data_IF_611823735839
#
_entry.id   IF_611823735839
#
_cell.length_a   1.000
_cell.length_b   1.000
_cell.length_c   1.000
_cell.angle_alpha   90.00
_cell.angle_beta   90.00
_cell.angle_gamma   90.00
#
_symmetry.space_group_name_H-M   'P 1'
#
loop_
_entity.id
_entity.type
_entity.pdbx_description
1 polymer ?
#
# COMPACT_ATOMS: atom_id res chain seq x y z
N UNK A 1 -61.23 48.28 7.92
CA UNK A 1 -61.21 49.53 9.35
C UNK A 1 -60.00 49.12 9.71
N UNK A 2 -58.73 50.00 8.95
CA UNK A 2 -58.16 51.03 9.09
C UNK A 2 -56.81 50.29 9.87
N UNK A 3 -55.53 50.51 8.31
CA UNK A 3 -54.02 50.64 8.75
C UNK A 3 -53.66 51.80 9.53
N UNK A 4 -53.02 52.03 10.38
CA UNK A 4 -52.09 52.38 10.83
C UNK A 4 -50.57 52.50 10.87
N UNK A 5 -49.76 53.15 10.07
CA UNK A 5 -48.39 53.00 9.65
C UNK A 5 -47.81 53.34 11.14
N UNK A 6 -46.36 52.81 11.08
CA UNK A 6 -45.03 53.52 12.02
C UNK A 6 -44.45 53.21 11.48
N UNK A 7 -43.45 54.49 10.99
CA UNK A 7 -42.17 54.49 10.26
C UNK A 7 -41.30 55.09 11.83
N UNK A 8 -40.54 54.11 11.97
CA UNK A 8 -39.27 54.38 12.69
C UNK A 8 -38.00 54.70 11.81
N UNK A 9 -36.99 55.82 12.45
CA UNK A 9 -36.61 56.74 12.03
C UNK A 9 -35.28 56.43 12.11
N UNK A 10 -34.16 55.77 11.27
CA UNK A 10 -33.00 55.27 11.19
C UNK A 10 -32.61 56.69 11.55
N UNK A 11 -31.11 56.87 12.41
CA UNK A 11 -30.32 58.04 13.19
C UNK A 11 -28.78 57.47 12.55
N UNK A 12 -28.59 58.06 11.62
CA UNK A 12 -27.05 57.91 10.91
C UNK A 12 -26.67 58.72 12.17
N UNK A 13 -25.62 57.59 12.97
CA UNK A 13 -24.35 59.07 13.83
C UNK A 13 -23.20 58.85 12.82
N UNK A 14 -22.75 59.50 12.14
CA UNK A 14 -21.45 59.79 11.27
C UNK A 14 -20.49 59.51 12.78
N UNK A 15 -19.76 58.91 12.93
CA UNK A 15 -18.84 58.49 13.43
C UNK A 15 -17.38 58.91 12.57
N UNK A 16 -16.64 60.14 12.85
CA UNK A 16 -15.54 60.66 11.96
C UNK A 16 -14.37 59.63 13.11
N UNK A 17 -13.46 59.00 12.13
CA UNK A 17 -12.11 58.59 12.76
C UNK A 17 -11.12 59.17 12.28
N UNK A 18 -10.38 59.87 13.39
CA UNK A 18 -9.29 60.68 13.50
C UNK A 18 -7.74 59.86 13.29
N UNK A 19 -7.86 60.00 11.59
CA UNK A 19 -5.99 59.31 11.32
C UNK A 19 -5.30 60.01 11.93
N UNK A 20 -4.71 59.04 13.30
CA UNK A 20 -3.43 59.45 13.66
C UNK A 20 -2.52 57.97 13.80
N UNK A 21 -0.95 58.18 13.30
CA UNK A 21 -0.47 57.71 13.71
C UNK A 21 0.25 56.55 12.67
N UNK A 22 0.52 56.54 11.82
CA UNK A 22 1.18 55.53 10.98
C UNK A 22 2.29 55.09 11.77
N UNK A 23 2.02 53.86 13.04
CA UNK A 23 3.15 53.42 13.72
C UNK A 23 3.69 52.27 12.46
N UNK A 24 5.30 52.29 12.26
CA UNK A 24 5.91 51.47 11.48
C UNK A 24 5.67 49.96 11.70
N UNK A 25 4.92 49.27 10.80
CA UNK A 25 5.08 48.01 11.07
C UNK A 25 6.51 47.15 11.15
N UNK A 26 6.65 46.54 12.45
CA UNK A 26 7.53 45.85 12.71
C UNK A 26 7.99 45.18 11.59
N UNK A 27 9.30 45.14 11.33
CA UNK A 27 9.45 44.19 9.92
C UNK A 27 9.38 42.61 9.96
N UNK A 28 8.32 42.20 9.36
CA UNK A 28 7.22 40.80 9.67
C UNK A 28 9.01 39.53 9.63
N UNK A 29 9.37 39.33 10.56
CA UNK A 29 10.59 38.32 10.52
C UNK A 29 10.44 37.45 9.41
N UNK A 30 11.57 37.45 8.56
CA UNK A 30 11.08 36.54 6.87
C UNK A 30 12.09 35.01 8.03
N UNK A 31 10.73 34.10 8.39
CA UNK A 31 11.14 32.46 8.92
C UNK A 31 12.17 32.11 7.70
N UNK A 32 13.76 31.64 8.14
CA UNK A 32 14.34 31.33 7.39
C UNK A 32 13.88 29.73 6.34
N UNK A 33 14.44 30.20 4.93
CA UNK A 33 13.47 29.29 4.36
C UNK A 33 13.56 28.01 4.46
N UNK A 34 13.93 26.81 5.53
CA UNK A 34 13.78 25.81 6.45
C UNK A 34 13.03 25.61 6.97
N UNK A 35 12.38 26.89 7.21
CA UNK A 35 11.28 26.60 8.59
C UNK A 35 9.58 26.08 8.69
N UNK A 36 9.67 26.01 7.31
CA UNK A 36 8.76 24.59 6.64
C UNK A 36 9.00 23.66 6.33
N UNK A 37 10.01 23.01 6.61
CA UNK A 37 10.86 21.48 6.48
C UNK A 37 10.08 20.70 7.11
N UNK A 38 8.87 20.15 6.89
CA UNK A 38 8.02 19.02 7.60
C UNK A 38 9.01 17.73 7.07
N UNK A 39 9.46 17.25 7.87
CA UNK A 39 10.29 15.77 7.82
C UNK A 39 9.71 14.39 7.34
N UNK A 40 10.40 14.14 6.11
CA UNK A 40 9.82 13.01 6.19
C UNK A 40 9.13 12.09 6.80
N UNK A 41 8.24 11.11 6.53
CA UNK A 41 8.15 9.54 7.11
C UNK A 41 9.03 8.76 6.42
N UNK A 42 9.87 8.67 7.67
CA UNK A 42 10.55 7.26 7.24
C UNK A 42 9.81 5.72 7.52
N UNK A 43 10.16 5.14 6.28
CA UNK A 43 9.16 3.76 5.57
C UNK A 43 10.45 2.71 5.90
N UNK A 44 10.20 1.54 6.22
CA UNK A 44 10.47 0.49 6.05
C UNK A 44 10.45 -0.31 5.89
N UNK A 45 10.39 -0.39 4.26
CA UNK A 45 9.40 -1.64 3.53
C UNK A 45 10.68 -2.74 3.27
N UNK A 46 9.75 -3.77 4.00
CA UNK A 46 10.24 -5.21 4.13
C UNK A 46 10.64 -6.17 2.19
N UNK A 47 11.64 -6.38 2.55
CA UNK A 47 11.89 -7.03 0.85
C UNK A 47 13.11 -7.57 1.46
N UNK A 48 12.71 -9.17 1.10
CA UNK A 48 13.47 -10.50 1.63
C UNK A 48 12.82 -11.68 0.93
N UNK A 49 13.15 -12.56 0.97
CA UNK A 49 12.35 -14.22 0.66
C UNK A 49 10.99 -13.88 1.16
N UNK A 50 10.37 -14.59 0.32
CA UNK A 50 8.74 -14.20 0.68
C UNK A 50 7.99 -13.30 0.59
N UNK A 51 9.14 -12.23 -0.21
CA UNK A 51 8.13 -11.05 -0.99
C UNK A 51 8.00 -11.49 -2.32
N UNK A 52 6.25 -11.44 -2.88
CA UNK A 52 6.24 -11.81 -3.99
C UNK A 52 5.51 -11.14 -4.74
N UNK A 53 6.06 -10.96 -6.20
CA UNK A 53 4.80 -10.50 -7.36
C UNK A 53 5.11 -8.96 -7.17
N UNK A 54 4.34 -8.16 -8.06
CA UNK A 54 3.98 -7.18 -8.78
C UNK A 54 3.80 -6.09 -7.66
N UNK A 55 3.28 -6.75 -6.36
CA UNK A 55 2.62 -5.37 -5.17
C UNK A 55 3.77 -5.25 -4.62
N UNK A 56 5.03 -5.77 -4.41
CA UNK A 56 6.22 -5.21 -3.76
C UNK A 56 6.78 -4.07 -4.74
N UNK A 57 6.96 -4.24 -5.75
CA UNK A 57 7.36 -3.54 -6.87
C UNK A 57 6.47 -2.30 -6.86
N UNK A 58 5.40 -2.25 -7.39
CA UNK A 58 4.24 -0.58 -6.98
C UNK A 58 4.14 -0.20 -5.95
N UNK A 59 4.19 -0.69 -4.40
CA UNK A 59 4.51 -0.10 -3.31
C UNK A 59 6.04 0.55 -3.36
N UNK A 60 7.08 -0.17 -3.74
CA UNK A 60 7.87 0.49 -3.71
C UNK A 60 7.92 1.78 -4.61
N UNK A 61 7.96 1.50 -5.82
CA UNK A 61 7.67 2.88 -6.96
C UNK A 61 6.96 3.80 -6.32
N UNK A 62 5.50 3.27 -6.19
CA UNK A 62 4.59 4.67 -5.10
C UNK A 62 5.65 5.31 -3.58
N UNK A 63 6.35 4.77 -2.81
CA UNK A 63 6.88 5.23 -1.60
C UNK A 63 7.92 5.80 -2.02
N UNK A 64 9.22 5.26 -3.22
CA UNK A 64 10.14 6.33 -3.36
C UNK A 64 9.90 7.14 -4.00
N UNK A 65 8.68 7.25 -5.06
CA UNK A 65 8.17 8.54 -5.80
C UNK A 65 7.22 9.53 -4.88
N UNK A 66 6.67 9.32 -3.43
CA UNK A 66 6.27 10.31 -2.38
C UNK A 66 7.17 11.17 -2.13
N UNK A 67 7.26 12.35 -2.47
CA UNK A 67 7.83 13.73 -2.01
C UNK A 67 8.06 13.47 -0.46
N UNK A 68 6.67 12.77 0.30
CA UNK A 68 6.76 13.34 2.01
C UNK A 68 7.66 11.69 2.44
N UNK A 69 8.13 11.01 1.91
CA UNK A 69 8.72 9.45 1.99
C UNK A 69 9.75 9.08 1.63
N UNK A 70 10.42 8.88 2.80
CA UNK A 70 12.31 8.25 3.13
C UNK A 70 11.70 7.26 2.91
N UNK A 71 12.08 5.80 1.69
CA UNK A 71 11.57 4.60 1.59
C UNK A 71 12.63 3.75 1.55
N UNK A 72 13.11 3.11 2.65
CA UNK A 72 14.24 2.21 3.10
C UNK A 72 14.30 0.69 3.00
N UNK A 73 14.73 -0.30 1.53
CA UNK A 73 14.53 -1.57 2.08
C UNK A 73 14.97 -2.71 3.10
N UNK A 74 14.32 -2.95 4.08
CA UNK A 74 14.74 -3.54 4.92
C UNK A 74 14.22 -5.21 4.78
N UNK A 75 15.31 -6.25 5.11
CA UNK A 75 15.60 -7.57 5.13
C UNK A 75 15.41 -8.09 6.86
N UNK A 76 15.52 -9.44 6.85
CA UNK A 76 15.73 -10.43 8.31
C UNK A 76 16.37 -10.09 9.51
N UNK A 77 17.80 -10.04 8.68
CA UNK A 77 19.01 -9.33 9.38
C UNK A 77 18.51 -7.76 9.62
N UNK A 78 18.37 -6.80 8.96
CA UNK A 78 18.34 -5.32 9.71
C UNK A 78 17.16 -5.89 10.82
N UNK A 79 15.68 -6.33 10.45
CA UNK A 79 15.20 -6.43 11.72
C UNK A 79 15.53 -7.07 12.93
N UNK A 80 16.61 -8.32 12.94
CA UNK A 80 17.25 -8.79 13.60
C UNK A 80 18.41 -8.18 14.54
N UNK A 81 19.00 -7.42 13.55
CA UNK A 81 19.94 -6.34 14.22
C UNK A 81 19.25 -5.09 14.94
N UNK A 82 17.76 -5.24 14.77
CA UNK A 82 17.18 -3.89 15.48
C UNK A 82 17.08 -2.54 14.75
N UNK A 83 17.19 -2.38 13.55
CA UNK A 83 17.36 -1.14 12.61
C UNK A 83 16.31 -0.62 12.58
N UNK A 84 14.85 -1.19 12.91
CA UNK A 84 13.21 -0.92 12.77
C UNK A 84 12.78 0.29 14.09
N UNK A 85 13.86 0.79 14.37
CA UNK A 85 14.04 1.86 15.92
C UNK A 85 14.13 3.07 14.64
N UNK A 86 15.05 3.13 13.81
CA UNK A 86 14.79 4.52 13.14
C UNK A 86 14.01 4.83 11.90
N UNK A 87 12.77 4.49 11.71
CA UNK A 87 11.66 4.39 11.22
C UNK A 87 10.58 4.80 11.83
N UNK A 88 9.39 5.02 11.34
CA UNK A 88 8.26 5.67 11.44
C UNK A 88 6.87 4.81 11.18
N UNK A 89 7.34 4.05 10.17
CA UNK A 89 6.30 3.11 9.63
C UNK A 89 7.06 1.47 8.87
N UNK A 90 6.90 0.34 9.63
CA UNK A 90 6.88 -0.97 8.72
C UNK A 90 6.37 -1.18 8.38
N UNK A 91 6.70 -1.30 6.64
CA UNK A 91 5.34 -1.75 5.55
C UNK A 91 6.15 -3.24 5.04
N UNK A 92 4.80 -4.21 5.29
CA UNK A 92 4.80 -5.64 5.24
C UNK A 92 4.49 -5.96 3.82
N UNK A 93 4.57 -6.28 3.13
CA UNK A 93 4.17 -6.22 1.66
C UNK A 93 3.71 -7.32 1.12
N UNK A 94 2.88 -7.96 0.20
CA UNK A 94 2.23 -9.31 0.24
C UNK A 94 3.42 -10.09 -0.17
N UNK A 95 3.01 -11.67 -0.31
CA UNK A 95 3.80 -12.58 -0.96
C UNK A 95 3.43 -14.30 0.29
N UNK A 96 4.67 -14.35 0.36
CA UNK A 96 4.95 -15.85 1.19
C UNK A 96 4.69 -15.42 2.98
N UNK A 97 4.08 -16.05 3.47
CA UNK A 97 4.01 -15.49 4.85
C UNK A 97 5.15 -16.82 5.73
N UNK A 98 4.93 -17.90 5.41
CA UNK A 98 5.71 -19.25 5.93
C UNK A 98 6.94 -18.95 5.71
N UNK A 99 7.75 -18.36 4.50
CA UNK A 99 8.76 -18.60 3.84
C UNK A 99 9.54 -16.81 4.47
N UNK A 100 8.52 -16.22 5.00
CA UNK A 100 8.93 -14.43 5.96
C UNK A 100 9.43 -15.55 7.75
N UNK A 101 8.51 -16.06 7.83
CA UNK A 101 8.34 -16.66 9.27
C UNK A 101 9.64 -17.66 9.41
N UNK A 102 10.24 -18.24 8.12
CA UNK A 102 11.60 -18.66 8.46
C UNK A 102 12.85 -17.85 8.61
N UNK A 103 12.88 -16.53 7.61
CA UNK A 103 13.86 -15.90 7.57
C UNK A 103 13.71 -14.73 9.17
N UNK A 104 12.61 -14.27 9.75
CA UNK A 104 12.94 -13.64 10.74
C UNK A 104 12.61 -14.34 11.54
N UNK A 105 12.90 -15.43 11.79
CA UNK A 105 12.26 -15.88 13.07
C UNK A 105 11.86 -15.54 14.16
N UNK A 106 11.91 -16.48 15.76
CA UNK A 106 11.20 -15.68 16.68
C UNK A 106 11.92 -14.59 17.33
N UNK A 107 13.17 -14.47 17.25
CA UNK A 107 14.08 -13.06 17.54
C UNK A 107 13.51 -11.77 16.35
N UNK A 108 13.30 -11.94 15.14
CA UNK A 108 12.83 -11.06 14.23
C UNK A 108 11.51 -10.47 14.47
N UNK A 109 10.42 -11.81 15.08
CA UNK A 109 9.13 -11.21 15.74
C UNK A 109 9.20 -10.35 16.44
N UNK A 110 9.62 -10.81 17.94
CA UNK A 110 10.08 -10.32 18.95
C UNK A 110 10.47 -8.70 19.05
N UNK A 111 11.67 -8.46 17.74
CA UNK A 111 12.20 -6.97 17.46
C UNK A 111 10.66 -6.26 16.89
N UNK A 112 9.92 -7.07 15.95
CA UNK A 112 9.00 -6.23 15.31
C UNK A 112 8.01 -5.77 16.59
N UNK A 113 7.47 -6.62 17.51
CA UNK A 113 6.76 -6.37 18.53
C UNK A 113 7.00 -5.69 18.81
N UNK A 114 8.34 -5.45 19.95
CA UNK A 114 8.97 -4.59 20.65
C UNK A 114 8.64 -2.96 19.49
N UNK A 115 9.12 -2.95 18.50
CA UNK A 115 9.64 -1.41 17.68
C UNK A 115 7.73 -1.09 18.15
N UNK A 116 6.85 -1.69 17.74
CA UNK A 116 5.42 -1.77 17.71
C UNK A 116 4.78 -1.05 18.88
N UNK A 117 5.18 -1.79 20.30
CA UNK A 117 4.40 -1.91 21.58
C UNK A 117 5.29 -0.20 22.33
N UNK A 118 6.76 0.09 21.43
CA UNK A 118 7.39 1.19 21.90
C UNK A 118 6.58 2.34 21.02
N UNK A 119 5.71 2.01 19.93
CA UNK A 119 4.93 3.13 19.45
C UNK A 119 5.41 3.54 17.72
N UNK A 120 6.44 2.16 17.71
CA UNK A 120 6.52 2.12 15.71
C UNK A 120 5.12 1.63 14.97
N UNK A 121 4.50 1.59 13.80
CA UNK A 121 3.56 1.52 13.07
C UNK A 121 4.29 0.53 12.26
N UNK A 122 3.09 -0.46 12.09
CA UNK A 122 2.92 -1.53 11.34
C UNK A 122 1.60 -1.58 10.11
N UNK A 123 2.38 -1.17 8.77
CA UNK A 123 1.41 -1.40 7.56
C UNK A 123 0.89 -3.19 6.73
N UNK A 124 0.43 -3.54 6.94
CA UNK A 124 0.33 -5.06 6.48
C UNK A 124 -0.26 -5.02 5.54
N UNK A 125 -0.41 -5.52 4.46
CA UNK A 125 -0.60 -5.93 2.77
C UNK A 125 -0.42 -7.35 2.38
N UNK A 126 -2.20 -7.85 2.60
CA UNK A 126 -1.72 -9.62 1.69
C UNK A 126 -1.68 -10.46 2.70
N UNK A 127 -0.13 -10.72 2.48
CA UNK A 127 0.42 -11.13 3.25
C UNK A 127 1.08 -11.07 4.44
N UNK A 128 1.36 -9.66 4.63
CA UNK A 128 1.03 -8.44 5.47
C UNK A 128 0.40 -8.91 6.71
N UNK A 129 -0.98 -8.93 6.48
CA UNK A 129 -2.01 -9.48 7.10
C UNK A 129 -1.87 -10.41 8.00
N UNK A 130 -1.64 -11.56 7.18
CA UNK A 130 -1.28 -12.94 7.77
C UNK A 130 0.18 -12.97 8.51
N UNK A 131 0.93 -12.05 8.37
CA UNK A 131 1.84 -12.16 9.34
C UNK A 131 1.20 -10.95 10.53
N UNK A 132 0.32 -10.76 10.71
CA UNK A 132 0.06 -9.89 11.75
C UNK A 132 -1.01 -10.62 12.68
N UNK A 133 -1.91 -11.84 12.16
CA UNK A 133 -2.53 -13.10 12.87
C UNK A 133 -2.72 -13.31 13.99
N UNK A 134 -2.91 -13.81 14.96
CA UNK A 134 -2.63 -14.36 16.22
C UNK A 134 -2.73 -15.83 16.14
N UNK A 135 -1.80 -16.16 15.57
CA UNK A 135 -1.21 -17.82 15.58
C UNK A 135 0.61 -18.02 15.70
N UNK A 136 0.26 -18.89 16.70
CA UNK A 136 2.15 -19.23 17.09
C UNK A 136 2.97 -18.59 16.30
N UNK A 137 2.82 -19.36 14.87
CA UNK A 137 3.90 -18.69 14.10
C UNK A 137 3.68 -17.55 13.61
N UNK A 138 3.11 -16.63 13.90
CA UNK A 138 2.76 -15.30 13.66
C UNK A 138 3.22 -14.11 14.49
N UNK A 139 3.21 -12.89 14.30
CA UNK A 139 3.20 -11.90 15.28
C UNK A 139 2.07 -11.58 16.37
N UNK A 140 1.72 -12.28 15.99
CA UNK A 140 0.12 -12.21 17.28
C UNK A 140 -0.06 -10.33 17.34
N UNK A 141 -0.64 -9.75 16.65
CA UNK A 141 -0.68 -8.52 16.60
C UNK A 141 -2.41 -8.06 16.37
N UNK A 142 -3.33 -8.74 16.15
CA UNK A 142 -4.46 -8.31 15.81
C UNK A 142 -5.36 -9.66 16.03
N UNK A 143 -6.19 -9.90 16.53
CA UNK A 143 -7.10 -10.61 17.60
C UNK A 143 -8.18 -11.40 16.44
N UNK A 144 -7.19 -11.70 15.21
CA UNK A 144 -7.71 -12.42 14.30
C UNK A 144 -7.24 -13.37 14.25
N UNK A 145 -7.60 -15.02 13.63
CA UNK A 145 -7.15 -15.93 13.11
C UNK A 145 -7.00 -16.20 11.50
N UNK A 146 -6.37 -17.16 10.85
CA UNK A 146 -6.96 -17.39 9.49
C UNK A 146 -8.05 -18.36 9.51
N UNK A 147 -9.21 -18.10 8.37
CA UNK A 147 -10.02 -18.65 8.17
C UNK A 147 -9.64 -19.93 7.00
N UNK A 148 -10.31 -20.73 7.28
CA UNK A 148 -10.23 -22.43 6.45
C UNK A 148 -10.79 -21.59 4.89
N UNK A 149 -9.55 -22.58 3.82
CA UNK A 149 -10.49 -22.62 2.48
C UNK A 149 -10.33 -21.09 2.10
N UNK A 150 -9.82 -20.27 1.99
CA UNK A 150 -9.94 -19.04 1.51
C UNK A 150 -10.03 -18.68 0.19
N UNK A 151 -10.72 -17.96 -0.86
CA UNK A 151 -10.74 -17.98 -2.62
C UNK A 151 -9.33 -18.01 -2.80
N UNK A 152 -8.86 -18.69 -4.25
CA UNK A 152 -7.36 -18.87 -4.51
C UNK A 152 -7.27 -18.00 -5.64
N UNK A 153 -6.77 -17.69 -6.37
CA UNK A 153 -5.90 -16.88 -7.45
C UNK A 153 -6.46 -15.40 -7.29
N UNK A 154 -5.97 -14.61 -7.77
CA UNK A 154 -6.18 -13.56 -8.61
C UNK A 154 -7.70 -12.79 -9.01
N UNK A 155 -8.19 -11.78 -8.55
CA UNK A 155 -9.71 -11.20 -8.87
C UNK A 155 -9.45 -10.05 -8.24
N UNK A 156 -10.23 -8.99 -9.13
CA UNK A 156 -11.29 -7.65 -8.11
C UNK A 156 -12.21 -8.17 -6.78
N UNK A 157 -12.25 -7.69 -6.18
CA UNK A 157 -13.38 -7.81 -5.07
C UNK A 157 -14.21 -6.68 -4.35
N UNK A 158 -15.17 -6.64 -4.53
CA UNK A 158 -15.85 -5.63 -3.96
C UNK A 158 -15.73 -5.51 -2.45
N UNK A 159 -15.43 -4.21 -2.00
CA UNK A 159 -15.32 -4.16 -0.35
C UNK A 159 -15.86 -2.48 0.34
N UNK A 160 -16.26 -2.70 1.06
CA UNK A 160 -17.19 -1.84 1.35
C UNK A 160 -16.50 -1.10 2.55
N UNK A 161 -16.19 -0.09 2.67
CA UNK A 161 -15.55 1.14 3.56
C UNK A 161 -16.37 1.59 4.50
N UNK A 162 -16.36 1.77 6.09
CA UNK A 162 -17.47 2.30 7.23
C UNK A 162 -16.94 3.73 6.85
N UNK A 163 -17.75 4.17 7.54
CA UNK A 163 -17.50 6.00 8.17
C UNK A 163 -16.73 5.93 9.46
N UNK A 164 -15.90 4.71 10.25
CA UNK A 164 -14.65 5.03 10.67
C UNK A 164 -13.94 5.16 9.38
N UNK A 165 -13.37 4.05 8.55
CA UNK A 165 -12.55 4.60 7.40
C UNK A 165 -12.77 5.92 6.78
N UNK A 166 -13.59 6.31 6.97
CA UNK A 166 -13.89 7.69 5.99
C UNK A 166 -13.07 8.63 7.02
N UNK A 167 -13.33 8.64 8.47
CA UNK A 167 -12.63 9.47 9.21
C UNK A 167 -11.58 9.46 9.19
N UNK A 168 -10.93 7.91 9.29
CA UNK A 168 -9.36 7.63 9.95
C UNK A 168 -8.33 8.05 8.24
N UNK A 169 -9.14 7.28 7.36
CA UNK A 169 -8.11 7.08 6.07
C UNK A 169 -8.18 8.91 5.37
N UNK A 170 -9.60 9.34 5.81
CA UNK A 170 -10.22 10.89 5.18
C UNK A 170 -10.06 10.24 3.54
N UNK A 171 -11.12 9.18 3.35
CA UNK A 171 -11.45 8.77 2.02
C UNK A 171 -12.93 8.09 1.99
N UNK A 172 -13.94 8.32 1.21
CA UNK A 172 -15.20 8.26 1.23
C UNK A 172 -15.71 6.78 1.52
N UNK A 173 -16.52 6.83 2.22
CA UNK A 173 -17.34 5.75 2.88
C UNK A 173 -17.78 4.85 1.47
N UNK A 174 -18.12 3.65 1.26
CA UNK A 174 -19.11 3.12 0.48
C UNK A 174 -18.13 1.88 -0.27
N UNK A 175 -18.87 1.28 -1.79
CA UNK A 175 -18.02 -0.28 -1.80
C UNK A 175 -16.96 0.52 -2.78
N UNK A 176 -15.67 -0.04 -3.06
CA UNK A 176 -14.91 -0.11 -3.99
C UNK A 176 -14.05 -1.35 -4.38
N UNK A 177 -13.64 -1.67 -5.43
CA UNK A 177 -12.75 -2.79 -6.05
C UNK A 177 -11.72 -2.89 -5.65
N UNK A 178 -11.23 -3.84 -5.37
CA UNK A 178 -9.52 -4.01 -5.26
C UNK A 178 -9.14 -5.42 -5.51
N UNK A 179 -7.96 -5.37 -6.31
CA UNK A 179 -7.17 -6.40 -6.50
C UNK A 179 -7.31 -7.32 -5.21
N UNK A 180 -7.64 -8.38 -5.15
CA UNK A 180 -7.27 -10.19 -4.08
C UNK A 180 -6.63 -10.77 -4.90
N UNK A 181 -5.83 -11.43 -3.71
CA UNK A 181 -4.96 -12.36 -4.73
C UNK A 181 -4.27 -13.10 -3.33
N UNK A 182 -4.89 -14.25 -3.16
CA UNK A 182 -4.62 -15.30 -2.47
C UNK A 182 -4.48 -15.12 -0.28
N UNK A 183 -5.24 -13.75 -1.04
CA UNK A 183 -4.98 -13.22 0.77
C UNK A 183 -5.60 -14.12 1.58
N UNK A 184 -5.12 -13.98 3.18
CA UNK A 184 -6.08 -14.78 4.32
C UNK A 184 -7.63 -14.05 4.45
N UNK A 185 -8.33 -14.82 4.85
CA UNK A 185 -9.43 -14.18 5.40
C UNK A 185 -9.52 -14.07 6.99
N UNK A 186 -9.65 -12.76 7.44
CA UNK A 186 -9.48 -12.98 8.85
C UNK A 186 -10.90 -13.56 9.91
N UNK A 187 -10.89 -14.32 10.63
CA UNK A 187 -11.94 -15.04 11.15
C UNK A 187 -11.33 -14.45 13.07
N UNK A 188 -12.51 -14.12 13.35
CA UNK A 188 -12.62 -13.62 15.00
C UNK A 188 -11.98 -14.77 15.90
N UNK A 189 -10.27 -14.47 15.89
CA UNK A 189 -9.97 -15.18 17.40
C UNK A 189 -10.12 -14.65 18.90
N UNK A 190 -9.04 -15.26 19.71
CA UNK A 190 -8.76 -14.79 21.16
C UNK A 190 -8.35 -13.39 20.83
N UNK A 191 -8.62 -12.45 22.05
CA UNK A 191 -8.07 -11.26 22.54
C UNK A 191 -6.47 -11.18 22.15
N UNK A 192 -6.13 -10.21 21.60
CA UNK A 192 -4.50 -9.98 21.98
C UNK A 192 -4.33 -8.98 23.11
N UNK A 193 -3.37 -9.34 23.80
CA UNK A 193 -3.47 -8.32 25.47
C UNK A 193 -2.57 -6.89 24.86
N UNK A 194 -2.91 -5.55 25.44
CA UNK A 194 -2.67 -4.14 25.15
C UNK A 194 -3.10 -4.36 24.06
N UNK A 195 -3.99 -4.39 23.12
CA UNK A 195 -4.82 -4.07 21.74
C UNK A 195 -6.43 -3.94 21.78
N UNK A 196 -6.15 -2.81 21.13
CA UNK A 196 -7.75 -2.50 20.69
C UNK A 196 -7.88 -2.64 18.92
N UNK A 197 -9.04 -3.35 18.57
CA UNK A 197 -9.38 -3.31 17.21
C UNK A 197 -10.42 -2.74 16.78
N UNK A 198 -10.12 -2.38 15.38
CA UNK A 198 -11.98 -1.83 14.62
C UNK A 198 -11.56 -2.24 13.18
N UNK A 199 -12.56 -2.72 13.01
CA UNK A 199 -12.34 -3.24 11.26
C UNK A 199 -13.09 -2.00 10.50
N UNK A 200 -12.03 -1.51 9.53
CA UNK A 200 -12.38 -0.54 8.69
C UNK A 200 -13.33 -1.21 7.79
N UNK A 201 -12.84 -1.67 6.97
CA UNK A 201 -14.03 -2.45 5.27
C UNK A 201 -13.98 -3.68 5.83
N UNK A 202 -15.09 -4.07 5.29
CA UNK A 202 -15.37 -5.73 4.93
C UNK A 202 -15.75 -6.16 3.23
N UNK A 203 -15.43 -7.23 3.05
CA UNK A 203 -15.94 -7.49 1.90
C UNK A 203 -17.51 -7.70 1.57
N UNK A 204 -17.74 -7.08 0.30
CA UNK A 204 -19.28 -6.96 -0.27
C UNK A 204 -19.16 -7.89 -1.92
N UNK A 205 -18.58 -8.85 -1.44
CA UNK A 205 -18.37 -9.70 -2.51
C UNK A 205 -18.80 -11.37 -2.32
N UNK A 206 -19.20 -11.90 -3.26
CA UNK A 206 -19.37 -13.63 -3.08
C UNK A 206 -18.68 -14.19 -4.28
N UNK A 207 -17.58 -15.05 -3.87
CA UNK A 207 -16.60 -15.51 -4.61
C UNK A 207 -17.01 -16.93 -4.81
N UNK A 208 -17.72 -17.62 -5.65
CA UNK A 208 -17.70 -19.09 -6.13
C UNK A 208 -17.04 -19.38 -6.70
N UNK A 209 -16.21 -20.37 -6.23
CA UNK A 209 -15.48 -21.03 -7.11
C UNK A 209 -15.94 -22.80 -7.88
N UNK A 210 -15.52 -22.78 -8.75
CA UNK A 210 -16.74 -23.94 -9.60
C UNK A 210 -15.39 -25.61 -8.82
N UNK A 211 -16.58 -25.91 -7.96
CA UNK A 211 -15.86 -27.61 -7.50
C UNK A 211 -15.67 -27.58 -6.74
N UNK A 212 -15.72 -26.52 -5.56
CA UNK A 212 -14.49 -26.44 -3.94
C UNK A 212 -15.72 -25.63 -3.29
N UNK A 213 -15.71 -26.23 -1.93
CA UNK A 213 -16.44 -25.12 -1.06
C UNK A 213 -15.31 -24.47 -0.14
N UNK A 214 -15.35 -23.40 -0.75
CA UNK A 214 -14.59 -22.16 -0.05
C UNK A 214 -15.25 -21.34 0.74
N UNK A 215 -15.08 -20.68 1.42
CA UNK A 215 -15.18 -19.85 2.76
C UNK A 215 -16.15 -18.43 1.99
N UNK A 216 -17.23 -18.11 2.11
CA UNK A 216 -17.91 -17.00 2.10
C UNK A 216 -17.05 -15.65 2.17
N UNK A 217 -16.76 -15.12 1.41
CA UNK A 217 -15.08 -14.05 1.48
C UNK A 217 -16.71 -12.54 2.17
N UNK A 218 -18.38 -12.77 1.73
CA UNK A 218 -19.13 -11.90 1.94
C UNK A 218 -19.22 -11.05 3.54
N UNK A 219 -19.13 -9.80 3.91
CA UNK A 219 -19.08 -9.62 5.57
C UNK A 219 -17.48 -9.97 6.51
N UNK A 220 -17.03 -10.84 6.11
CA UNK A 220 -15.57 -10.99 6.60
C UNK A 220 -14.76 -9.69 6.65
N UNK A 221 -14.06 -9.35 7.54
CA UNK A 221 -13.09 -7.94 7.84
C UNK A 221 -11.95 -8.00 6.29
N UNK A 222 -11.46 -7.25 5.70
CA UNK A 222 -11.32 -6.70 4.67
C UNK A 222 -9.95 -5.51 4.87
N UNK A 223 -10.59 -4.82 5.99
CA UNK A 223 -9.16 -4.54 6.77
C UNK A 223 -9.56 -3.40 8.08
N UNK A 224 -7.92 -3.92 8.83
CA UNK A 224 -8.32 -3.54 9.91
C UNK A 224 -7.21 -2.72 10.77
N UNK A 225 -7.93 -2.07 11.65
CA UNK A 225 -6.60 -1.26 12.61
C UNK A 225 -7.27 -1.31 14.16
N UNK A 226 -5.78 -0.84 14.45
CA UNK A 226 -5.79 -0.40 16.02
C UNK A 226 -4.78 -0.07 16.29
N UNK A 227 -4.64 -0.58 17.89
CA UNK A 227 -3.35 -0.23 18.75
C UNK A 227 -2.86 -1.49 18.97
N UNK A 228 -1.44 -1.54 19.06
CA UNK A 228 -0.48 -2.90 19.79
C UNK A 228 0.94 -1.59 20.87
N UNK A 229 0.21 -1.92 22.27
CA UNK A 229 1.35 -0.97 23.12
C UNK A 229 0.58 0.44 22.74
N UNK A 230 1.62 1.36 22.67
CA UNK A 230 1.88 2.54 22.24
C UNK A 230 1.47 2.55 20.76
N UNK A 231 1.92 1.82 19.91
CA UNK A 231 1.84 1.93 18.48
C UNK A 231 0.73 1.44 17.87
N UNK A 232 0.84 1.56 16.59
CA UNK A 232 -0.74 1.77 15.46
C UNK A 232 -0.33 0.44 14.52
N UNK A 233 -1.48 -0.22 14.15
CA UNK A 233 -1.43 -1.38 13.22
C UNK A 233 -2.48 -1.05 11.79
N UNK A 234 -2.44 -1.36 11.13
CA UNK A 234 -3.20 -1.02 10.00
C UNK A 234 -3.31 -2.48 9.30
N UNK A 235 -3.94 -3.14 8.43
CA UNK A 235 -3.76 -4.25 8.13
C UNK A 235 -4.83 -4.29 6.57
N UNK A 236 -4.82 -4.76 5.85
CA UNK A 236 -5.36 -5.06 4.90
C UNK A 236 -5.20 -6.52 4.10
N UNK A 237 -6.56 -6.84 3.19
CA UNK A 237 -6.29 -8.23 2.54
C UNK A 237 -6.17 -7.96 1.00
N UNK A 238 -6.19 -7.22 0.85
CA UNK A 238 -6.44 -6.58 -0.57
C UNK A 238 -5.17 -5.92 -0.69
N UNK A 239 -5.41 -5.34 -1.92
CA UNK A 239 -3.95 -4.52 -2.89
C UNK A 239 -4.12 -3.23 -2.95
N UNK A 240 -3.89 -2.17 -2.22
CA UNK A 240 -4.64 -1.04 -2.66
C UNK A 240 -3.05 -0.44 -3.99
N UNK A 241 -2.31 -0.93 -4.13
CA UNK A 241 -1.05 -0.62 -4.24
C UNK A 241 -1.52 -0.80 -5.77
N UNK A 242 -1.90 -1.80 -6.45
CA UNK A 242 -2.37 -1.88 -7.94
C UNK A 242 -3.34 -1.22 -8.91
N UNK A 243 -4.34 -0.75 -7.83
CA UNK A 243 -4.78 0.48 -9.20
C UNK A 243 -5.13 1.72 -8.52
N UNK A 244 -4.68 2.67 -9.40
CA UNK A 244 -5.15 3.89 -9.41
C UNK A 244 -6.09 4.72 -8.66
N UNK A 245 -7.39 4.12 -8.62
CA UNK A 245 -8.42 4.37 -7.91
C UNK A 245 -8.66 3.70 -6.52
N UNK A 246 -7.53 3.11 -6.08
CA UNK A 246 -7.50 2.73 -4.74
C UNK A 246 -6.31 3.07 -4.09
N UNK A 247 -5.07 3.73 -4.43
CA UNK A 247 -4.31 4.53 -4.20
C UNK A 247 -4.42 5.88 -3.05
N UNK A 248 -5.17 6.39 -3.19
CA UNK A 248 -6.37 7.25 -1.91
C UNK A 248 -6.63 6.33 -0.49
N UNK A 249 -6.57 4.92 -0.79
CA UNK A 249 -6.85 4.03 0.63
C UNK A 249 -5.58 4.05 0.84
N UNK A 250 -4.32 3.78 0.22
CA UNK A 250 -3.29 3.51 0.50
C UNK A 250 -2.34 4.56 1.06
N UNK A 251 -2.88 5.70 0.71
CA UNK A 251 -2.38 7.17 1.19
C UNK A 251 -2.85 7.27 2.65
N UNK A 252 -4.32 6.80 2.35
CA UNK A 252 -5.34 7.08 3.70
C UNK A 252 -4.43 6.24 4.65
N UNK A 253 -3.85 5.43 4.72
CA UNK A 253 -3.80 4.33 5.72
C UNK A 253 -2.39 5.13 6.26
N UNK A 254 -1.66 5.74 5.75
CA UNK A 254 -0.66 6.71 6.43
C UNK A 254 -0.70 7.41 7.43
N UNK A 255 -1.99 8.30 6.95
CA UNK A 255 -3.11 9.12 7.72
C UNK A 255 -3.58 8.87 9.01
N UNK A 256 -4.03 7.59 9.32
CA UNK A 256 -3.87 6.57 9.99
C UNK A 256 -2.90 6.58 11.14
N UNK A 257 -1.85 5.81 10.51
CA UNK A 257 -1.12 5.50 11.06
C UNK A 257 -0.37 6.61 11.85
N UNK A 258 0.64 7.80 10.55
CA UNK A 258 1.02 8.94 11.60
C UNK A 258 0.67 10.47 11.50
N UNK A 259 -1.01 9.89 10.97
CA UNK A 259 -1.59 11.79 11.46
C UNK A 259 -1.42 12.80 10.05
N UNK A 260 -0.51 11.99 9.50
CA UNK A 260 -0.92 12.96 8.00
C UNK A 260 -0.50 12.19 6.58
N UNK A 261 -1.23 12.45 5.75
CA UNK A 261 -1.69 11.42 4.27
C UNK A 261 -0.13 11.82 4.02
N UNK A 262 0.15 11.00 2.45
CA UNK A 262 0.86 11.12 1.40
C UNK A 262 0.47 11.25 0.31
N UNK A 263 1.39 11.93 -1.08
CA UNK A 263 0.71 11.75 -2.01
C UNK A 263 1.86 11.14 -3.08
N UNK A 264 0.59 10.26 -3.29
CA UNK A 264 1.07 9.00 -4.73
C UNK A 264 1.32 9.33 -5.33
N UNK A 265 2.23 8.93 -6.50
CA UNK A 265 3.01 9.76 -8.14
C UNK A 265 3.14 8.94 -8.74
N UNK A 266 3.12 8.58 -10.24
CA UNK A 266 3.71 8.17 -11.05
C UNK A 266 4.90 8.88 -11.24
N UNK A 267 6.42 8.73 -12.36
CA UNK A 267 6.91 9.19 -12.94
C UNK A 267 6.40 9.91 -14.27
N UNK A 268 6.34 10.89 -14.63
CA UNK A 268 6.17 11.47 -16.01
C UNK A 268 6.39 10.99 -16.96
N UNK A 269 5.77 10.17 -18.05
CA UNK A 269 6.27 9.62 -19.17
C UNK A 269 6.28 10.61 -20.65
N UNK A 270 6.83 10.23 -21.27
CA UNK A 270 7.53 10.66 -22.68
C UNK A 270 5.84 10.64 -23.06
N UNK A 271 5.39 11.28 -24.58
CA UNK A 271 3.96 11.42 -25.38
C UNK A 271 4.42 9.70 -25.94
N UNK A 272 5.57 9.09 -26.25
CA UNK A 272 5.84 7.61 -26.95
C UNK A 272 6.91 6.98 -26.11
N UNK A 273 6.90 6.25 -25.14
CA UNK A 273 7.26 5.32 -24.07
C UNK A 273 7.68 4.16 -24.46
N UNK A 274 8.86 3.64 -24.58
CA UNK A 274 8.60 2.20 -24.79
C UNK A 274 8.16 0.99 -23.85
N UNK A 275 6.51 0.60 -24.06
CA UNK A 275 5.79 0.01 -22.98
C UNK A 275 6.71 -1.11 -23.09
N UNK A 276 7.04 -1.52 -21.75
CA UNK A 276 7.73 -2.80 -20.79
C UNK A 276 6.78 -3.38 -19.72
N UNK A 277 6.24 -4.62 -20.37
CA UNK A 277 5.76 -5.39 -19.55
C UNK A 277 6.22 -6.39 -18.49
N UNK A 278 6.56 -5.62 -17.55
CA UNK A 278 7.26 -6.69 -16.11
C UNK A 278 7.01 -7.70 -15.79
N UNK A 279 7.09 -8.79 -15.93
CA UNK A 279 6.67 -10.07 -15.13
C UNK A 279 7.12 -9.95 -13.61
N UNK A 280 5.94 -10.29 -13.16
CA UNK A 280 5.78 -9.73 -11.61
C UNK A 280 5.48 -11.21 -11.01
N UNK A 281 5.73 -12.24 -11.41
CA UNK A 281 5.80 -13.42 -11.14
C UNK A 281 6.51 -13.68 -9.87
N UNK A 282 7.33 -15.11 -9.63
CA UNK A 282 8.03 -15.57 -7.99
C UNK A 282 9.59 -14.61 -8.33
N UNK A 283 9.83 -13.00 -8.06
CA UNK A 283 10.82 -12.53 -7.88
C UNK A 283 11.86 -12.91 -6.45
N UNK A 284 10.93 -13.58 -5.77
CA UNK A 284 11.89 -14.14 -4.52
C UNK A 284 12.69 -15.21 -4.53
N UNK A 285 12.69 -16.14 -5.53
CA UNK A 285 13.88 -17.14 -5.81
C UNK A 285 14.76 -16.52 -5.67
N UNK A 286 15.79 -15.73 -6.66
CA UNK A 286 16.61 -15.41 -6.63
C UNK A 286 17.78 -14.55 -6.48
N UNK A 287 18.01 -15.16 -5.23
CA UNK A 287 19.30 -14.73 -4.46
C UNK A 287 19.80 -13.02 -3.94
N UNK A 288 19.17 -12.29 -5.13
CA UNK A 288 19.13 -11.07 -4.88
C UNK A 288 17.98 -10.11 -5.36
N UNK A 289 16.87 -10.50 -4.60
CA UNK A 289 15.29 -9.78 -5.00
C UNK A 289 15.62 -8.18 -5.15
N UNK A 290 16.50 -8.05 -4.02
CA UNK A 290 16.80 -6.47 -3.62
C UNK A 290 17.00 -5.70 -4.70
N UNK A 291 18.50 -6.34 -5.48
CA UNK A 291 19.46 -5.82 -6.81
C UNK A 291 17.78 -5.88 -7.73
N UNK A 292 17.82 -6.78 -8.29
CA UNK A 292 15.94 -6.97 -9.02
C UNK A 292 15.26 -6.04 -8.84
N UNK A 293 14.79 -5.46 -7.73
CA UNK A 293 13.95 -4.56 -7.96
C UNK A 293 13.86 -3.40 -8.17
N UNK A 294 15.54 -2.83 -7.50
CA UNK A 294 16.07 -1.82 -7.82
C UNK A 294 16.28 -1.75 -9.00
N UNK A 295 16.64 -2.60 -10.07
CA UNK A 295 17.09 -2.23 -11.59
C UNK A 295 15.78 -2.44 -12.00
N UNK A 296 14.36 -3.14 -11.39
CA UNK A 296 13.14 -2.67 -12.10
C UNK A 296 12.23 -1.36 -11.79
N UNK A 297 12.38 -1.13 -10.72
CA UNK A 297 12.11 0.48 -10.20
C UNK A 297 13.11 1.56 -11.14
N UNK A 298 14.60 1.39 -11.14
CA UNK A 298 15.64 2.23 -11.73
C UNK A 298 15.02 2.64 -13.69
N UNK A 299 14.51 1.70 -14.01
CA UNK A 299 13.77 1.49 -15.40
C UNK A 299 12.07 2.18 -15.05
N UNK A 300 11.27 1.66 -14.64
CA UNK A 300 10.01 2.38 -14.20
C UNK A 300 10.31 3.75 -13.79
N UNK A 301 11.31 4.46 -12.95
CA UNK A 301 11.59 5.85 -13.02
C UNK A 301 11.89 7.09 -14.24
N UNK A 302 12.67 5.75 -15.44
CA UNK A 302 12.94 6.84 -16.83
C UNK A 302 11.51 7.38 -17.42
N UNK A 303 11.68 8.41 -18.00
CA UNK A 303 10.43 8.99 -18.54
C UNK A 303 9.91 8.26 -19.74
N UNK A 304 11.28 7.92 -20.70
CA UNK A 304 11.47 7.28 -21.88
C UNK A 304 10.89 5.83 -21.99
N UNK A 305 10.37 4.98 -20.46
CA UNK A 305 9.55 4.02 -20.22
C UNK A 305 8.58 3.64 -19.77
N UNK A 306 7.57 3.04 -20.20
CA UNK A 306 6.41 2.68 -19.48
C UNK A 306 6.12 1.26 -19.01
N UNK A 307 6.22 1.31 -17.90
CA UNK A 307 6.49 -0.16 -17.13
C UNK A 307 5.24 -0.99 -16.25
N UNK A 308 4.32 -1.78 -16.92
CA UNK A 308 2.82 -2.52 -16.93
C UNK A 308 3.58 -3.66 -16.18
N UNK A 309 3.77 -3.81 -14.27
CA UNK A 309 3.89 -5.21 -13.77
C UNK A 309 2.56 -6.14 -14.46
N UNK A 310 2.38 -7.14 -14.70
CA UNK A 310 1.97 -7.97 -15.34
C UNK A 310 2.29 -9.89 -14.45
N UNK A 311 1.05 -10.42 -14.26
CA UNK A 311 0.91 -11.77 -13.78
C UNK A 311 1.17 -12.83 -15.16
N UNK A 312 0.76 -14.02 -14.99
CA UNK A 312 0.58 -14.69 -15.97
C UNK A 312 -0.98 -15.31 -16.41
N UNK A 313 -2.06 -14.90 -15.66
CA UNK A 313 -3.13 -14.98 -15.64
C UNK A 313 -3.23 -13.60 -16.55
N UNK A 314 -2.91 -12.44 -16.29
CA UNK A 314 -3.05 -11.13 -17.24
C UNK A 314 -2.65 -11.53 -18.50
N UNK A 315 -1.37 -12.11 -18.67
CA UNK A 315 -0.62 -12.44 -19.85
C UNK A 315 -1.53 -13.18 -20.69
N UNK A 316 -2.41 -14.00 -20.30
CA UNK A 316 -2.90 -15.11 -20.58
C UNK A 316 -4.65 -14.46 -21.27
N UNK A 317 -4.86 -12.92 -20.42
CA UNK A 317 -6.21 -12.31 -20.69
C UNK A 317 -5.22 -10.90 -22.11
N UNK A 318 -4.58 -11.23 -22.76
CA UNK A 318 -3.80 -10.14 -23.84
C UNK A 318 -3.36 -8.96 -22.92
N UNK A 319 -2.48 -8.98 -21.91
CA UNK A 319 -1.92 -8.17 -21.30
C UNK A 319 -0.09 -7.46 -22.34
N UNK A 320 0.21 -8.42 -23.02
CA UNK A 320 0.93 -8.41 -23.90
C UNK A 320 0.75 -7.50 -25.31
N UNK A 321 -0.69 -7.64 -25.17
CA UNK A 321 -1.23 -6.56 -27.17
C UNK A 321 -0.75 -5.44 -27.26
N UNK A 322 -0.43 -4.98 -25.90
CA UNK A 322 0.16 -3.48 -25.74
C UNK A 322 1.83 -3.18 -25.47
N UNK A 323 2.12 -4.08 -25.35
CA UNK A 323 3.75 -3.71 -25.09
C UNK A 323 4.58 -4.55 -26.17
N UNK A 324 5.65 -3.25 -25.73
CA UNK A 324 7.00 -3.69 -26.91
C UNK A 324 7.89 -4.56 -26.72
N UNK A 325 8.04 -4.59 -25.07
CA UNK A 325 8.93 -5.55 -24.26
C UNK A 325 8.43 -6.60 -23.47
N UNK A 326 8.73 -7.63 -23.14
CA UNK A 326 8.95 -8.28 -22.13
C UNK A 326 9.94 -8.45 -20.82
N UNK A 327 9.72 -8.03 -20.30
CA UNK A 327 10.68 -8.15 -18.92
C UNK A 327 10.30 -8.95 -18.19
N UNK A 328 11.33 -9.88 -17.69
CA UNK A 328 11.65 -11.43 -16.93
C UNK A 328 12.95 -11.21 -16.01
N UNK A 329 12.05 -10.55 -14.85
CA UNK A 329 13.27 -10.11 -13.88
C UNK A 329 13.80 -11.11 -13.58
N UNK A 330 15.17 -11.58 -13.45
CA UNK A 330 15.70 -12.64 -13.00
C UNK A 330 15.72 -13.75 -14.13
N UNK A 331 15.02 -13.54 -14.87
CA UNK A 331 14.98 -15.21 -15.65
C UNK A 331 14.22 -16.04 -15.39
N UNK A 332 13.06 -15.68 -14.22
CA UNK A 332 12.06 -16.69 -13.83
C UNK A 332 10.87 -16.55 -13.75
N UNK A 333 10.72 -18.15 -14.12
CA UNK A 333 9.42 -18.61 -14.20
C UNK A 333 7.96 -19.39 -13.14
N UNK A 334 6.86 -18.95 -12.79
CA UNK A 334 6.39 -19.69 -11.93
C UNK A 334 5.70 -20.88 -12.43
N UNK A 335 4.73 -21.47 -11.89
CA UNK A 335 3.06 -21.93 -12.79
C UNK A 335 2.20 -21.16 -13.51
N UNK A 336 2.50 -20.38 -13.09
CA UNK A 336 1.50 -19.43 -13.93
C UNK A 336 2.27 -18.53 -15.69
N UNK A 337 3.31 -19.06 -15.61
CA UNK A 337 4.27 -18.87 -17.13
C UNK A 337 3.57 -20.07 -17.86
N UNK A 338 3.38 -21.37 -16.98
CA UNK A 338 3.54 -22.37 -18.06
C UNK A 338 2.22 -21.74 -18.97
N UNK A 339 0.83 -21.22 -17.97
CA UNK A 339 -0.04 -21.47 -18.51
C UNK A 339 -0.19 -20.10 -19.46
N UNK A 340 0.46 -19.12 -19.25
CA UNK A 340 0.62 -18.07 -20.48
C UNK A 340 1.67 -18.64 -21.96
N UNK A 341 2.84 -19.08 -21.43
CA UNK A 341 3.54 -19.85 -22.40
C UNK A 341 3.22 -19.78 -24.10
N UNK A 342 1.68 -20.19 -24.48
CA UNK A 342 1.33 -19.88 -26.06
C UNK A 342 1.37 -18.73 -26.21
N UNK A 343 1.21 -17.60 -25.47
CA UNK A 343 1.01 -15.87 -26.15
C UNK A 343 2.26 -15.20 -25.43
N UNK A 344 3.12 -15.45 -24.71
CA UNK A 344 4.46 -15.45 -24.58
C UNK A 344 5.17 -16.06 -26.39
N UNK A 345 5.24 -17.19 -26.60
CA UNK A 345 5.42 -17.49 -27.89
C UNK A 345 5.08 -16.67 -28.69
N UNK A 346 3.88 -16.09 -29.08
CA UNK A 346 3.58 -15.47 -30.21
C UNK A 346 4.02 -14.06 -30.22
N UNK A 347 3.86 -13.89 -28.95
CA UNK A 347 4.58 -12.35 -28.71
C UNK A 347 6.35 -12.38 -29.58
N UNK A 348 6.94 -13.25 -29.13
CA UNK A 348 8.17 -13.41 -29.38
C UNK A 348 8.30 -14.11 -30.92
N UNK A 349 7.92 -14.65 -31.54
CA UNK A 349 7.23 -14.68 -32.54
C UNK A 349 6.99 -13.40 -33.74
N UNK A 350 6.33 -12.07 -33.35
CA UNK A 350 5.78 -11.02 -33.30
C UNK A 350 6.87 -10.25 -33.60
N UNK A 351 8.16 -10.74 -33.38
CA UNK A 351 9.55 -9.93 -33.16
C UNK A 351 9.69 -9.14 -32.24
N UNK A 352 9.08 -9.40 -31.07
CA UNK A 352 8.75 -8.17 -29.40
C UNK A 352 10.20 -8.96 -29.07
N UNK A 353 10.78 -8.10 -28.21
CA UNK A 353 11.81 -8.42 -27.14
C UNK A 353 11.38 -9.05 -26.09
N UNK A 354 12.39 -10.01 -25.47
CA UNK A 354 12.10 -10.68 -23.91
C UNK A 354 13.43 -10.55 -23.47
N UNK A 355 13.65 -9.95 -22.34
CA UNK A 355 14.64 -9.36 -21.65
C UNK A 355 14.83 -10.17 -19.76
N UNK A 356 15.91 -9.99 -19.49
CA UNK A 356 15.76 -11.09 -18.19
C UNK A 356 16.28 -9.31 -17.01
N UNK A 357 16.97 -8.45 -17.67
CA UNK A 357 17.19 -7.10 -16.44
C UNK A 357 16.99 -6.07 -17.57
N UNK A 358 16.35 -4.93 -16.45
CA UNK A 358 16.35 -3.81 -16.98
C UNK A 358 17.71 -3.16 -17.79
N UNK A 359 18.82 -3.43 -17.42
CA UNK A 359 19.71 -3.24 -18.22
C UNK A 359 20.32 -3.38 -19.35
N UNK A 360 19.21 -4.12 -20.42
CA UNK A 360 19.28 -4.78 -21.44
C UNK A 360 18.17 -3.94 -22.34
N UNK A 361 17.88 -2.78 -21.50
CA UNK A 361 16.46 -1.74 -22.21
C UNK A 361 17.32 -0.49 -22.45
#
# INVERSE_FOLDING_TARGET
MSMKHLQAAVSVATLAFALTGCQSAAPVARLPPDAWHVPKIKVALYLDVGCKGGGVIHLAQLLKSSPEVACDFVNAADVQAGKLSGYDVLMMPGGGGLERYGQLGEEGFEKIRKYIREGGRYYGICAGIAMALNDPKRLRLIPYTREKNPPRGGFSAAVKLNGRAEELLGVSAGTRYFRYHDGPLPAKGDPVPDSEYEVLATFDSHVMQRGKSVTPMYGMPAMIYGRYGKGKVLVTVMHPEYFPSTHDVLAGGFRALVGRPITLTYPKKSARPLRVACYAGEIDRAGDTRATVEDVLALAARSDVDVTFVSGEQIAEGALDHADVLLVPGGRRDRMWQAARPLIDKFKAAGNRIVTSGKDL
#
